data_IF_482487554491
#
_entry.id   IF_482487554491
#
_cell.length_a   1.000
_cell.length_b   1.000
_cell.length_c   1.000
_cell.angle_alpha   90.00
_cell.angle_beta   90.00
_cell.angle_gamma   90.00
#
_symmetry.space_group_name_H-M   'P 1'
#
loop_
_entity.id
_entity.type
_entity.pdbx_description
1 polymer ?
#
# COMPACT_ATOMS: atom_id res chain seq x y z
N UNK A 1 19.46 17.36 3.31
CA UNK A 1 18.84 15.66 4.09
C UNK A 1 19.54 14.97 2.60
N UNK A 2 20.05 14.04 3.48
CA UNK A 2 21.03 12.75 2.66
C UNK A 2 19.80 11.67 2.63
N UNK A 3 19.44 11.10 1.56
CA UNK A 3 18.81 10.48 1.12
C UNK A 3 18.88 9.28 0.36
N UNK A 4 20.44 8.82 0.82
CA UNK A 4 21.58 7.71 0.55
C UNK A 4 20.87 6.39 0.96
N UNK A 5 20.02 6.56 1.93
CA UNK A 5 19.31 5.24 2.57
C UNK A 5 17.29 5.09 2.48
N UNK A 6 16.95 5.72 1.40
CA UNK A 6 15.50 5.69 1.10
C UNK A 6 15.31 5.83 -0.27
N UNK A 7 14.41 4.63 -0.29
CA UNK A 7 14.15 4.42 -1.83
C UNK A 7 12.70 4.89 -1.78
N UNK A 8 12.26 5.81 -2.87
CA UNK A 8 11.32 6.02 -3.35
C UNK A 8 10.61 4.90 -4.12
N UNK A 9 9.67 4.45 -3.39
CA UNK A 9 9.40 2.71 -4.34
C UNK A 9 8.21 2.94 -5.24
N UNK A 10 7.37 3.78 -5.56
CA UNK A 10 6.76 4.50 -6.91
C UNK A 10 6.52 5.92 -7.09
N UNK A 11 6.56 5.86 -8.47
CA UNK A 11 6.21 7.38 -9.07
C UNK A 11 4.28 7.66 -9.57
N UNK A 12 3.96 6.41 -9.63
CA UNK A 12 2.60 6.44 -10.33
C UNK A 12 1.97 6.86 -9.36
N UNK A 13 1.02 7.73 -9.76
CA UNK A 13 -0.68 8.16 -9.13
C UNK A 13 -1.72 7.53 -9.14
N UNK A 14 -1.16 6.08 -9.53
CA UNK A 14 -2.26 4.87 -10.01
C UNK A 14 -2.82 4.37 -8.20
N UNK A 15 -3.78 4.62 -8.12
CA UNK A 15 -4.59 3.86 -6.92
C UNK A 15 -4.36 2.75 -6.28
N UNK A 16 -4.34 1.81 -7.14
CA UNK A 16 -3.86 0.63 -6.92
C UNK A 16 -2.59 0.06 -6.05
N UNK A 17 -1.61 0.70 -6.51
CA UNK A 17 -0.15 0.76 -6.24
C UNK A 17 0.20 1.56 -4.70
N UNK A 18 -0.71 2.61 -4.44
CA UNK A 18 -0.58 3.22 -3.55
C UNK A 18 -1.75 2.22 -2.34
N UNK A 19 -2.64 1.95 -2.42
CA UNK A 19 -3.25 0.47 -1.61
C UNK A 19 -2.25 -0.26 -1.06
N UNK A 20 -1.39 -1.19 -2.38
CA UNK A 20 -0.25 -2.27 -1.64
C UNK A 20 0.73 -1.87 -0.91
N UNK A 21 1.06 -0.34 -1.37
CA UNK A 21 2.43 0.08 -0.32
C UNK A 21 2.28 0.35 0.76
N UNK A 22 1.13 1.03 1.21
CA UNK A 22 0.65 1.21 1.97
C UNK A 22 0.26 0.08 3.30
N UNK A 23 -0.12 -0.85 2.41
CA UNK A 23 -0.60 -2.38 2.81
C UNK A 23 0.77 -2.67 3.70
N UNK A 24 1.85 -2.48 2.48
CA UNK A 24 3.28 -3.72 3.30
C UNK A 24 4.17 -2.80 4.03
N UNK A 25 3.97 -1.04 3.96
CA UNK A 25 4.60 -0.34 4.48
C UNK A 25 3.91 -0.99 6.79
N UNK A 26 2.88 -1.13 6.26
CA UNK A 26 1.92 -1.21 7.76
C UNK A 26 2.29 -2.94 7.72
N UNK A 27 2.70 -3.67 7.26
CA UNK A 27 3.06 -5.21 7.89
C UNK A 27 2.18 -5.96 7.56
N UNK A 28 0.61 -5.57 6.80
CA UNK A 28 -0.47 -6.05 6.73
C UNK A 28 -0.61 -7.27 5.97
N UNK A 29 -1.29 -8.32 6.38
CA UNK A 29 -1.77 -9.23 5.09
C UNK A 29 -2.58 -8.55 4.33
N UNK A 30 -2.94 -9.18 2.76
CA UNK A 30 -4.27 -8.63 1.73
C UNK A 30 -5.58 -8.94 2.84
N UNK A 31 -5.71 -9.94 3.44
CA UNK A 31 -6.71 -10.56 4.70
C UNK A 31 -6.91 -9.58 5.85
N UNK A 32 -6.03 -8.86 6.07
CA UNK A 32 -5.75 -8.43 7.55
C UNK A 32 -6.62 -7.01 7.01
N UNK A 33 -6.45 -6.23 6.27
CA UNK A 33 -6.90 -5.28 5.38
C UNK A 33 -8.54 -5.44 5.01
N UNK A 34 -8.85 -6.47 4.48
CA UNK A 34 -9.91 -6.96 3.92
C UNK A 34 -10.73 -7.27 5.33
N UNK A 35 -10.49 -7.56 6.74
CA UNK A 35 -11.41 -8.02 7.60
C UNK A 35 -11.50 -6.39 8.17
N UNK A 36 -10.29 -5.41 8.35
CA UNK A 36 -10.60 -4.53 9.10
C UNK A 36 -11.81 -2.97 7.95
N UNK A 37 -11.27 -3.56 6.93
CA UNK A 37 -12.39 -2.85 5.64
C UNK A 37 -13.71 -2.96 5.89
N UNK A 38 -13.56 -4.65 5.89
CA UNK A 38 -15.24 -5.11 6.58
C UNK A 38 -15.56 -5.74 5.07
N UNK A 39 -14.51 -5.80 4.04
CA UNK A 39 -14.88 -6.39 2.94
C UNK A 39 -14.81 -7.65 2.34
N UNK A 40 -15.05 -8.28 1.27
CA UNK A 40 -14.40 -9.73 0.84
C UNK A 40 -12.96 -9.77 0.51
N UNK A 41 -12.47 -11.10 0.85
CA UNK A 41 -10.81 -10.12 0.02
C UNK A 41 -10.30 -10.45 -1.00
N UNK A 42 -11.29 -11.04 -2.17
CA UNK A 42 -11.75 -11.41 -3.52
C UNK A 42 -11.36 -9.58 -3.57
N UNK A 43 -12.50 -9.05 -3.19
CA UNK A 43 -12.67 -7.48 -3.57
C UNK A 43 -11.47 -6.44 -3.02
N UNK A 44 -10.84 -6.87 -2.00
CA UNK A 44 -9.68 -6.10 -1.87
C UNK A 44 -8.48 -6.55 -2.54
N UNK A 45 -8.11 -8.04 -3.06
CA UNK A 45 -7.33 -8.55 -4.19
C UNK A 45 -7.15 -7.48 -5.50
N UNK A 46 -8.40 -7.52 -6.04
CA UNK A 46 -9.02 -6.84 -7.02
C UNK A 46 -8.49 -5.37 -6.80
N UNK A 47 -8.48 -4.68 -5.69
CA UNK A 47 -8.44 -3.30 -5.54
C UNK A 47 -6.56 -3.50 -5.95
N UNK A 48 -5.96 -4.06 -5.23
CA UNK A 48 -4.28 -3.67 -5.45
C UNK A 48 -3.80 -4.53 -6.45
N UNK A 49 -4.35 -5.47 -7.27
CA UNK A 49 -4.05 -5.89 -8.65
C UNK A 49 -4.46 -5.03 -9.67
N UNK A 50 -5.38 -4.09 -9.53
CA UNK A 50 -5.74 -2.98 -10.08
C UNK A 50 -7.02 -3.25 -11.31
N UNK A 51 -7.54 -5.18 -11.32
CA UNK A 51 -8.09 -5.55 -11.78
C UNK A 51 -9.38 -4.73 -11.86
N UNK A 52 -9.65 -4.24 -10.49
CA UNK A 52 -10.98 -3.17 -10.30
C UNK A 52 -10.11 -1.44 -9.81
N UNK A 53 -10.48 -0.38 -10.12
CA UNK A 53 -10.26 0.64 -9.85
C UNK A 53 -11.03 0.74 -8.65
N UNK A 54 -10.96 1.21 -7.40
CA UNK A 54 -11.25 1.64 -5.93
C UNK A 54 -12.27 3.00 -6.52
N UNK A 55 -11.20 3.70 -7.08
CA UNK A 55 -12.27 5.38 -7.51
C UNK A 55 -13.53 5.18 -8.10
N UNK A 56 -13.46 4.11 -9.01
CA UNK A 56 -14.64 3.85 -9.11
C UNK A 56 -16.01 2.76 -8.64
N UNK A 57 -15.64 2.37 -7.60
CA UNK A 57 -16.55 1.52 -6.52
C UNK A 57 -17.16 1.96 -6.11
N UNK A 58 -17.65 1.43 -5.19
CA UNK A 58 -19.01 2.85 -4.02
C UNK A 58 -18.02 3.20 -3.12
N UNK A 59 -18.64 4.46 -2.63
CA UNK A 59 -17.93 5.36 -2.09
C UNK A 59 -17.62 4.69 -0.69
N UNK A 60 -18.85 3.87 -0.21
CA UNK A 60 -18.71 3.25 1.38
C UNK A 60 -17.59 1.93 0.85
N UNK A 61 -17.57 1.57 0.18
CA UNK A 61 -16.32 0.57 -0.07
C UNK A 61 -14.47 1.24 0.19
N UNK A 62 -14.67 2.34 -0.73
CA UNK A 62 -13.78 3.14 -0.98
C UNK A 62 -13.21 4.12 0.19
N UNK A 63 -14.19 3.81 1.20
CA UNK A 63 -13.68 5.04 2.64
C UNK A 63 -13.10 3.44 3.53
N UNK A 64 -13.95 2.76 3.12
CA UNK A 64 -13.74 1.46 4.46
C UNK A 64 -12.70 1.22 4.49
N UNK A 65 -11.56 0.73 2.76
CA UNK A 65 -10.42 0.30 2.70
C UNK A 65 -9.51 1.71 3.15
N UNK A 66 -9.83 2.53 2.51
CA UNK A 66 -8.79 3.81 2.77
C UNK A 66 -8.09 3.67 3.75
N UNK A 67 -9.46 3.95 5.03
CA UNK A 67 -9.64 3.71 6.50
C UNK A 67 -9.17 2.58 6.90
N UNK A 68 -8.94 1.91 6.29
CA UNK A 68 -8.55 0.77 6.91
C UNK A 68 -6.79 0.63 6.78
N UNK A 69 -6.27 1.50 5.88
CA UNK A 69 -5.00 1.89 5.68
C UNK A 69 -4.87 2.60 6.32
N UNK A 70 -5.25 3.61 7.19
CA UNK A 70 -5.04 4.39 8.09
C UNK A 70 -4.80 5.94 6.93
N UNK A 71 -5.13 5.94 5.56
CA UNK A 71 -5.31 7.01 5.08
C UNK A 71 -6.50 7.67 4.67
N UNK A 72 -6.45 8.99 4.69
CA UNK A 72 -7.14 10.26 4.19
C UNK A 72 -7.57 10.26 2.92
N UNK A 73 -9.52 10.17 3.05
CA UNK A 73 -9.03 9.99 1.57
C UNK A 73 -9.35 10.96 1.12
N UNK A 74 -9.59 12.33 1.54
CA UNK A 74 -9.58 13.69 0.77
C UNK A 74 -7.93 13.82 0.09
N UNK A 75 -7.09 13.54 0.59
CA UNK A 75 -5.81 13.08 0.09
C UNK A 75 -5.07 12.28 -1.16
N UNK A 76 -6.27 10.91 -0.58
CA UNK A 76 -5.99 9.93 -1.30
C UNK A 76 -7.02 10.20 -2.92
N UNK A 77 -7.62 10.77 -2.74
CA UNK A 77 -8.40 11.60 -3.65
C UNK A 77 -7.59 12.41 -4.42
N UNK A 78 -7.21 13.09 -4.40
CA UNK A 78 -6.20 14.19 -4.94
C UNK A 78 -4.49 13.67 -5.11
N UNK A 79 -4.19 12.28 -4.73
CA UNK A 79 -2.63 11.83 -5.19
C UNK A 79 -1.85 12.70 -4.40
N UNK A 80 -2.09 13.30 -2.98
CA UNK A 80 -0.98 13.68 -2.23
C UNK A 80 -0.24 12.59 -1.15
N UNK A 81 -0.31 11.23 -1.92
CA UNK A 81 0.19 10.20 -1.58
C UNK A 81 1.43 9.77 -2.03
N UNK A 82 2.72 9.89 -1.95
CA UNK A 82 4.23 9.61 -2.07
C UNK A 82 4.56 8.75 -0.58
N UNK A 83 4.94 7.61 -0.91
CA UNK A 83 5.91 7.01 0.20
C UNK A 83 7.27 6.84 -0.08
N UNK A 84 7.73 6.96 0.77
CA UNK A 84 9.56 6.62 1.14
C UNK A 84 9.61 6.06 2.46
N UNK A 85 10.40 4.42 2.13
CA UNK A 85 10.52 3.95 3.34
C UNK A 85 12.46 3.82 3.22
N UNK A 86 12.70 3.70 4.72
CA UNK A 86 14.26 3.47 5.05
C UNK A 86 14.34 2.00 4.37
N UNK A 87 15.48 1.68 3.30
CA UNK A 87 15.91 0.81 2.58
C UNK A 87 17.61 0.17 3.00
N UNK A 88 17.79 -1.03 2.93
CA UNK A 88 19.01 -1.36 3.34
C UNK A 88 19.32 -2.23 2.45
N UNK A 89 20.79 -2.50 2.06
CA UNK A 89 21.11 -3.62 0.74
C UNK A 89 21.06 -4.84 2.03
N UNK A 90 21.17 -6.31 1.71
CA UNK A 90 21.28 -7.13 2.08
C UNK A 90 21.47 -8.02 1.03
N UNK A 91 22.43 -9.22 0.75
CA UNK A 91 23.04 -10.29 0.06
C UNK A 91 21.47 -10.70 -1.00
N UNK A 92 20.79 -10.53 -0.23
CA UNK A 92 19.29 -11.23 -0.99
C UNK A 92 18.60 -9.97 -1.88
N UNK A 93 18.74 -8.88 -2.08
CA UNK A 93 18.04 -7.85 -2.40
C UNK A 93 17.62 -6.72 -1.07
N UNK A 94 17.29 -5.45 -1.19
CA UNK A 94 16.51 -4.47 -0.66
C UNK A 94 15.73 -4.99 0.17
N UNK A 95 15.95 -4.46 1.57
CA UNK A 95 15.38 -4.72 2.42
C UNK A 95 14.50 -3.53 2.84
N UNK A 96 12.85 -3.48 3.26
CA UNK A 96 12.61 -2.13 4.02
C UNK A 96 13.28 -2.21 5.58
N UNK A 97 13.98 -1.51 6.20
CA UNK A 97 14.35 -1.16 7.68
C UNK A 97 13.05 -1.37 8.69
N UNK A 98 11.81 -0.99 8.13
CA UNK A 98 10.73 -1.30 9.41
C UNK A 98 10.52 -2.87 9.42
N UNK A 99 10.36 -3.51 7.98
CA UNK A 99 9.55 -4.99 8.45
C UNK A 99 10.76 -6.13 8.09
N UNK A 100 11.69 -5.63 7.70
CA UNK A 100 12.89 -6.63 7.07
C UNK A 100 12.76 -7.84 6.29
N UNK A 101 11.21 -7.17 5.35
CA UNK A 101 11.29 -7.86 4.46
C UNK A 101 11.78 -7.14 2.99
N UNK A 102 12.13 -8.01 2.40
CA UNK A 102 12.57 -8.17 0.94
C UNK A 102 11.52 -6.72 0.30
N UNK A 103 12.11 -5.80 -0.65
CA UNK A 103 11.34 -5.11 -1.65
C UNK A 103 10.40 -5.36 -2.40
N UNK A 104 10.62 -7.07 -2.90
CA UNK A 104 10.52 -7.39 -3.97
C UNK A 104 9.14 -8.80 -3.11
N UNK A 105 9.26 -8.60 -1.82
CA UNK A 105 8.37 -9.73 -1.24
C UNK A 105 6.98 -8.89 -1.05
N UNK A 106 6.46 -9.65 -0.85
CA UNK A 106 4.91 -9.60 -0.06
C UNK A 106 4.73 -9.97 1.06
N UNK A 107 3.37 -9.42 1.73
CA UNK A 107 3.23 -9.80 3.27
C UNK A 107 2.10 -11.03 2.86
N UNK A 108 2.85 -12.15 3.00
CA UNK A 108 2.25 -13.32 3.31
C UNK A 108 1.39 -13.56 4.90
#
# INVERSE_FOLDING_TARGET
>A
MDLSGFQMCHLSDDAHSILREKRVILGLTQQQVADKAKVVLQQYQKFESGERNIMTCSFSIACRVIEALGMDITDFYHGKYAFGEEVYSSPEGLRYKKTGKLTSEDVN
#
